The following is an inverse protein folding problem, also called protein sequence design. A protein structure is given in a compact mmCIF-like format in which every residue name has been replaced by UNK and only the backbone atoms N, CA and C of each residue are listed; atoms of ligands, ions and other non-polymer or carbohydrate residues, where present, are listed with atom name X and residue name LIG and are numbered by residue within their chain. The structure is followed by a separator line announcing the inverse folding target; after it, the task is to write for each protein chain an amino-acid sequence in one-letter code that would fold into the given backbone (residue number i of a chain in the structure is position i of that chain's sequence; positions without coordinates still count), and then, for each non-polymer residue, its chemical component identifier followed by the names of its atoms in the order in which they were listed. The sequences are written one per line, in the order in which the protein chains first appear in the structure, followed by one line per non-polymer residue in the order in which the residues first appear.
data_IF_652217222905
#
_entry.id   IF_652217222905
#
_cell.length_a   1.000
_cell.length_b   1.000
_cell.length_c   1.000
_cell.angle_alpha   90.00
_cell.angle_beta   90.00
_cell.angle_gamma   90.00
#
_symmetry.space_group_name_H-M   'P 1'
#
loop_
_entity.id
_entity.type
_entity.pdbx_description
1 polymer ?
#
# COMPACT_ATOMS: atom_id res chain seq x y z
N UNK A 1 0.46 -4.45 5.02
CA UNK A 1 -0.55 -5.53 6.18
C UNK A 1 0.69 -5.40 7.27
N UNK A 2 1.70 -6.73 7.05
CA UNK A 2 2.97 -6.65 8.29
C UNK A 2 3.45 -5.93 8.91
N UNK A 3 3.36 -4.75 7.99
CA UNK A 3 4.28 -3.54 9.20
C UNK A 3 3.39 -3.05 10.65
N UNK A 4 1.93 -3.25 10.06
CA UNK A 4 0.83 -2.84 11.03
C UNK A 4 1.10 -3.92 12.47
N UNK A 5 0.95 -5.18 11.60
CA UNK A 5 0.99 -6.37 12.29
C UNK A 5 2.45 -6.17 13.32
N UNK A 6 3.75 -5.84 12.70
CA UNK A 6 4.86 -5.86 13.40
C UNK A 6 5.32 -7.45 13.17
N UNK A 7 5.06 -7.78 12.23
CA UNK A 7 5.63 -9.21 12.15
C UNK A 7 5.36 -9.94 11.13
N UNK A 8 6.28 -10.04 10.21
CA UNK A 8 6.30 -10.91 8.71
C UNK A 8 5.10 -12.30 8.97
N UNK A 9 3.54 -12.16 8.44
CA UNK A 9 2.94 -13.18 8.79
C UNK A 9 2.72 -14.32 7.68
N UNK A 10 3.33 -14.00 6.23
CA UNK A 10 3.39 -14.34 5.06
C UNK A 10 4.24 -14.36 4.01
N UNK A 11 4.63 -14.81 2.89
CA UNK A 11 5.64 -14.82 1.97
C UNK A 11 4.90 -13.25 1.45
N UNK A 12 5.54 -12.28 0.69
CA UNK A 12 5.22 -11.23 0.03
C UNK A 12 5.67 -11.58 -1.24
N UNK A 13 5.17 -11.04 -2.22
CA UNK A 13 6.13 -11.03 -3.80
C UNK A 13 6.52 -9.63 -4.13
N UNK A 14 5.79 -8.67 -3.30
CA UNK A 14 6.12 -6.84 -3.30
C UNK A 14 6.15 -6.33 -2.09
N UNK A 15 6.78 -4.95 -1.62
CA UNK A 15 6.31 -3.81 -1.31
C UNK A 15 5.46 -2.71 -2.07
N UNK A 16 4.11 -2.94 -1.40
CA UNK A 16 3.27 -1.78 -1.41
C UNK A 16 3.74 -0.40 -1.00
N UNK A 17 4.30 0.74 -2.09
CA UNK A 17 4.63 2.11 -1.31
C UNK A 17 3.58 3.15 -1.47
N UNK A 18 2.72 4.21 -0.43
CA UNK A 18 2.07 5.11 -0.95
C UNK A 18 3.07 6.29 -1.12
N UNK A 19 3.02 6.83 -2.37
CA UNK A 19 3.86 8.29 -2.48
C UNK A 19 3.36 9.24 -2.77
N UNK A 20 3.66 10.49 -2.27
CA UNK A 20 3.29 11.85 -2.66
C UNK A 20 4.54 12.00 -4.22
N UNK A 21 3.21 12.49 -4.72
CA UNK A 21 3.61 12.39 -6.30
C UNK A 21 4.42 13.47 -6.64
N UNK A 22 4.64 14.37 -5.61
CA UNK A 22 5.69 15.35 -5.67
C UNK A 22 7.60 15.32 -5.21
N UNK A 23 7.48 13.70 -5.05
CA UNK A 23 8.32 13.26 -4.45
C UNK A 23 9.29 12.33 -5.61
N UNK A 24 8.20 11.83 -6.23
CA UNK A 24 8.72 11.21 -7.47
C UNK A 24 10.44 10.32 -7.81
N UNK A 25 11.02 11.91 -7.79
CA UNK A 25 12.15 12.28 -9.01
C UNK A 25 13.11 12.23 -7.60
N UNK A 26 12.05 12.03 -6.30
CA UNK A 26 13.90 11.92 -4.94
C UNK A 26 13.76 10.58 -4.71
N UNK A 27 12.47 9.81 -5.05
CA UNK A 27 12.43 8.10 -4.58
C UNK A 27 13.28 8.06 -5.96
N UNK A 28 12.86 8.01 -7.28
CA UNK A 28 13.89 7.29 -8.11
C UNK A 28 15.33 7.43 -7.72
N UNK A 29 15.63 8.62 -7.19
CA UNK A 29 16.78 9.04 -7.36
C UNK A 29 17.33 8.27 -6.19
N UNK A 30 16.58 7.70 -4.88
CA UNK A 30 17.30 6.83 -3.58
C UNK A 30 17.08 4.92 -4.59
N UNK A 31 15.95 5.00 -5.03
CA UNK A 31 15.69 3.32 -5.64
C UNK A 31 16.95 3.52 -6.46
N UNK A 32 17.20 4.44 -7.30
CA UNK A 32 18.61 3.94 -8.71
C UNK A 32 19.67 3.38 -7.89
N UNK A 33 20.32 4.43 -6.63
CA UNK A 33 21.55 4.23 -6.18
C UNK A 33 21.15 2.67 -4.86
N UNK A 34 19.61 2.20 -4.64
CA UNK A 34 19.68 1.02 -4.03
C UNK A 34 19.13 0.00 -5.37
N UNK A 35 19.51 0.13 -6.52
CA UNK A 35 19.62 -0.98 -7.64
C UNK A 35 18.24 -0.82 -7.79
N UNK A 36 17.26 0.00 -7.42
CA UNK A 36 15.59 -0.84 -7.80
C UNK A 36 15.41 0.47 -9.03
N UNK A 37 15.56 0.25 -10.12
CA UNK A 37 15.93 0.87 -11.03
C UNK A 37 15.29 0.69 -12.74
N UNK A 38 14.72 -0.46 -12.57
CA UNK A 38 14.09 -1.37 -13.95
C UNK A 38 12.27 -0.92 -13.77
N UNK A 39 11.46 -1.20 -14.60
CA UNK A 39 9.84 -1.01 -14.72
C UNK A 39 9.87 -2.24 -14.95
N UNK A 40 8.93 -3.22 -13.83
CA UNK A 40 7.78 -4.83 -13.89
C UNK A 40 7.09 -4.09 -14.67
N UNK A 41 7.47 -4.50 -16.33
CA UNK A 41 6.11 -4.11 -17.29
C UNK A 41 4.57 -5.20 -16.63
N UNK A 42 3.54 -4.47 -15.97
CA UNK A 42 2.38 -5.40 -15.66
C UNK A 42 1.43 -4.75 -16.34
N UNK A 43 0.60 -5.51 -16.62
CA UNK A 43 -0.94 -5.15 -17.20
C UNK A 43 -1.81 -4.10 -16.98
N UNK A 44 -1.75 -4.20 -15.60
CA UNK A 44 -2.22 -3.18 -14.99
C UNK A 44 -1.70 -1.72 -14.68
N UNK A 45 -0.61 -1.16 -15.11
CA UNK A 45 0.23 -0.22 -15.13
C UNK A 45 -0.29 1.04 -15.20
N UNK A 46 -0.43 1.72 -14.67
CA UNK A 46 -1.45 3.35 -14.77
C UNK A 46 -0.03 4.34 -14.11
N UNK A 47 -0.16 5.58 -14.73
CA UNK A 47 0.68 6.72 -14.48
C UNK A 47 1.01 7.29 -13.05
N UNK A 48 -0.36 6.97 -12.26
CA UNK A 48 0.20 6.79 -10.65
C UNK A 48 0.10 5.50 -9.78
N UNK A 49 -0.03 4.33 -10.74
CA UNK A 49 0.50 2.79 -10.02
C UNK A 49 0.98 1.97 -11.14
N UNK A 50 2.22 2.27 -10.73
CA UNK A 50 3.39 0.78 -11.22
C UNK A 50 4.36 0.15 -10.83
N UNK A 51 4.89 -1.04 -10.86
CA UNK A 51 5.85 -1.54 -10.55
C UNK A 51 7.73 -1.26 -10.46
N UNK A 52 8.28 -1.39 -9.50
CA UNK A 52 9.49 -1.09 -10.17
C UNK A 52 10.38 -2.39 -9.49
N UNK A 53 11.74 -3.01 -9.68
CA UNK A 53 12.67 -4.14 -9.25
C UNK A 53 13.69 -4.07 -9.45
N UNK A 54 14.67 -4.76 -8.46
CA UNK A 54 16.22 -4.99 -9.05
C UNK A 54 16.77 -5.94 -9.33
N UNK A 55 15.57 -6.63 -10.21
CA UNK A 55 15.96 -8.02 -10.98
C UNK A 55 16.46 -8.84 -11.00
N UNK A 56 16.49 -9.33 -9.61
CA UNK A 56 16.99 -10.40 -8.71
C UNK A 56 15.13 -10.93 -7.78
N UNK A 57 14.78 -10.02 -7.11
CA UNK A 57 13.86 -10.47 -6.37
C UNK A 57 12.92 -9.62 -6.07
N UNK A 58 13.38 -8.23 -5.80
CA UNK A 58 12.60 -7.43 -5.32
C UNK A 58 11.73 -6.60 -6.18
N UNK A 59 10.25 -6.19 -5.67
CA UNK A 59 9.31 -5.74 -6.11
C UNK A 59 8.67 -4.42 -5.63
N UNK A 60 8.73 -3.25 -6.24
CA UNK A 60 8.03 -1.93 -5.25
C UNK A 60 6.69 -1.52 -6.12
N UNK A 61 5.61 -1.87 -5.34
CA UNK A 61 4.65 -1.45 -6.14
C UNK A 61 4.28 0.14 -6.06
N UNK A 62 3.92 1.06 -6.54
CA UNK A 62 4.73 2.21 -6.15
C UNK A 62 3.19 2.69 -6.20
N UNK A 63 2.10 3.69 -5.24
CA UNK A 63 0.87 4.44 -5.43
C UNK A 63 1.24 5.64 -5.57
N UNK A 64 0.90 6.37 -6.36
CA UNK A 64 0.94 7.54 -6.16
C UNK A 64 -0.02 8.52 -5.66
N UNK A 65 -0.09 9.30 -4.90
CA UNK A 65 -0.99 10.40 -4.47
C UNK A 65 -0.63 11.48 -4.38
N UNK A 66 -2.18 12.78 -4.84
CA UNK A 66 -1.59 14.25 -4.61
C UNK A 66 -2.36 14.61 -3.36
N UNK A 67 -2.12 15.71 -2.92
CA UNK A 67 -2.55 16.33 -1.49
C UNK A 67 -3.48 17.55 -2.25
N UNK A 68 -4.60 17.41 -1.65
CA UNK A 68 -5.82 18.30 -2.26
C UNK A 68 -5.69 19.83 -1.41
N UNK A 69 -6.30 20.87 -1.50
CA UNK A 69 -6.57 21.80 -1.07
C UNK A 69 -7.48 22.33 0.43
N UNK A 70 -7.77 20.98 0.74
CA UNK A 70 -8.91 21.04 1.81
C UNK A 70 -8.22 20.18 2.82
N UNK A 71 -7.26 19.25 2.32
CA UNK A 71 -6.32 18.25 2.96
C UNK A 71 -6.56 17.25 3.04
N UNK A 72 -7.18 16.95 1.94
CA UNK A 72 -7.43 15.52 1.57
C UNK A 72 -6.67 14.91 0.40
N UNK A 73 -6.30 13.64 -0.07
CA UNK A 73 -5.50 13.24 -0.40
C UNK A 73 -6.31 12.30 -2.05
N UNK A 74 -6.00 12.13 -2.81
CA UNK A 74 -6.14 11.49 -4.26
C UNK A 74 -5.53 10.99 -5.29
N UNK A 75 -6.51 9.84 -5.27
CA UNK A 75 -5.51 8.63 -5.63
C UNK A 75 -6.51 8.18 -7.30
N UNK A 76 -5.67 7.52 -7.97
CA UNK A 76 -6.22 7.07 -9.57
C UNK A 76 -6.29 8.54 -10.80
N UNK A 77 -6.77 8.39 -12.21
CA UNK A 77 -6.99 9.34 -12.78
C UNK A 77 -8.24 10.15 -12.64
N UNK A 78 -8.21 11.70 -13.10
CA UNK A 78 -8.56 12.56 -13.01
C UNK A 78 -10.27 12.59 -12.99
N UNK A 79 -10.38 11.54 -14.20
CA UNK A 79 -12.09 10.98 -14.12
C UNK A 79 -12.56 9.84 -13.02
N UNK A 80 -11.92 9.02 -12.99
CA UNK A 80 -12.35 7.67 -11.98
C UNK A 80 -11.72 7.29 -10.76
N UNK A 81 -10.45 8.64 -10.23
CA UNK A 81 -9.69 8.24 -9.59
C UNK A 81 -10.51 8.90 -8.41
N UNK A 82 -10.38 9.06 -6.90
CA UNK A 82 -11.38 9.31 -5.54
C UNK A 82 -10.36 10.18 -4.75
N UNK A 83 -10.94 10.62 -4.19
CA UNK A 83 -10.67 11.61 -2.86
C UNK A 83 -10.23 10.53 -1.88
N UNK A 84 -9.78 10.78 -0.82
CA UNK A 84 -9.85 10.07 0.78
C UNK A 84 -9.05 10.78 1.90
N UNK A 85 -9.42 10.61 3.07
CA UNK A 85 -8.80 11.38 3.70
C UNK A 85 -7.19 10.93 4.32
N UNK A 86 -6.75 12.54 4.66
CA UNK A 86 -5.33 11.76 5.36
C UNK A 86 -4.95 10.92 6.08
N UNK A 87 -5.76 11.08 7.23
CA UNK A 87 -5.35 9.85 8.32
C UNK A 87 -5.42 8.63 7.73
N UNK A 88 -6.11 8.15 6.43
CA UNK A 88 -5.99 6.75 5.99
C UNK A 88 -4.10 6.37 5.84
N UNK A 89 -3.41 7.39 5.40
CA UNK A 89 -1.55 6.87 5.22
C UNK A 89 -1.23 7.57 6.95
N UNK A 90 -1.72 7.55 7.92
CA UNK A 90 -1.33 8.14 8.69
C UNK A 90 -1.41 7.04 10.29
N UNK A 91 -1.56 5.49 9.82
CA UNK A 91 -0.99 4.69 10.35
C UNK A 91 0.99 4.59 10.67
N UNK A 92 0.86 3.68 11.50
CA UNK A 92 2.65 3.30 12.00
C UNK A 92 2.75 1.86 12.17
N UNK A 93 3.46 1.84 12.13
CA UNK A 93 4.23 -0.15 12.64
C UNK A 93 5.45 -0.32 12.47
N UNK A 94 5.76 -1.55 12.34
CA UNK A 94 7.53 -1.93 12.29
C UNK A 94 7.88 -2.71 10.65
N UNK A 95 8.90 -2.44 10.80
CA UNK A 95 9.21 -4.01 9.39
C UNK A 95 10.95 -3.67 10.05
N UNK A 96 11.10 -5.52 10.25
CA UNK A 96 12.39 -5.71 10.87
C UNK A 96 12.86 -4.61 11.85
N UNK A 97 12.15 -4.73 13.33
CA UNK A 97 12.45 -3.25 14.10
C UNK A 97 12.47 -2.18 13.92
N UNK A 98 12.48 -1.65 12.45
CA UNK A 98 12.32 0.15 12.13
C UNK A 98 10.84 0.33 12.02
N UNK A 99 10.94 1.71 12.85
CA UNK A 99 9.33 2.08 12.53
C UNK A 99 9.15 2.72 11.45
N UNK A 100 7.94 2.50 10.82
CA UNK A 100 7.41 3.24 9.41
C UNK A 100 6.29 3.63 9.22
N UNK A 101 5.68 4.60 8.47
CA UNK A 101 4.52 5.05 8.57
C UNK A 101 4.02 3.90 7.50
N UNK A 102 2.84 4.08 7.42
CA UNK A 102 1.96 2.93 6.83
C UNK A 102 1.04 3.05 6.84
N UNK A 103 -0.61 2.53 6.17
CA UNK A 103 -1.74 3.00 5.97
C UNK A 103 -2.27 2.88 8.02
N UNK A 104 -3.62 3.35 7.87
CA UNK A 104 -4.05 2.70 8.90
C UNK A 104 -4.69 2.17 8.82
N UNK A 105 -5.13 1.23 10.17
CA UNK A 105 -5.55 -0.30 9.69
C UNK A 105 -7.11 -0.63 9.54
N UNK A 106 -7.83 0.60 9.89
CA UNK A 106 -8.96 0.68 9.61
C UNK A 106 -8.92 0.96 7.81
N UNK A 107 -8.35 1.46 7.17
CA UNK A 107 -8.26 2.15 5.67
C UNK A 107 -7.54 0.79 5.08
N UNK A 108 -6.38 0.29 5.68
CA UNK A 108 -6.13 -1.02 5.11
C UNK A 108 -6.93 -2.23 5.16
N UNK A 109 -7.78 -2.88 6.24
CA UNK A 109 -8.91 -3.29 6.03
C UNK A 109 -10.19 -2.81 4.82
N UNK A 110 -10.57 -1.63 4.73
CA UNK A 110 -11.08 -0.96 4.01
C UNK A 110 -10.93 -1.13 2.35
N UNK A 111 -9.50 -1.01 2.02
CA UNK A 111 -9.34 -1.55 0.78
C UNK A 111 -9.27 -2.54 0.68
N UNK A 112 -9.15 -3.81 0.76
CA UNK A 112 -9.69 -5.45 0.95
C UNK A 112 -11.14 -5.40 0.57
N UNK A 113 -12.22 -4.46 1.04
CA UNK A 113 -13.32 -5.32 0.94
C UNK A 113 -14.29 -4.90 -0.26
N UNK A 114 -13.63 -4.10 -1.71
CA UNK A 114 -14.05 -3.74 -2.55
C UNK A 114 -13.99 -4.79 -3.88
N UNK A 115 -14.03 -6.04 -3.67
CA UNK A 115 -13.81 -7.02 -5.02
C UNK A 115 -13.74 -8.23 -3.58
N UNK A 116 -13.82 -9.47 -4.74
CA UNK A 116 -14.09 -10.64 -4.64
C UNK A 116 -12.86 -11.39 -3.55
N UNK A 117 -12.67 -10.95 -2.00
CA UNK A 117 -11.65 -11.63 -1.51
C UNK A 117 -10.50 -12.80 -1.56
N UNK A 118 -9.49 -12.78 -1.93
CA UNK A 118 -8.23 -13.62 -2.13
C UNK A 118 -7.82 -14.46 -1.11
N UNK A 119 -6.85 -15.47 -1.27
CA UNK A 119 -6.65 -16.22 -0.33
C UNK A 119 -5.74 -15.35 1.17
N UNK A 120 -4.91 -14.40 0.19
CA UNK A 120 -4.32 -13.30 1.00
C UNK A 120 -5.18 -12.46 1.57
N UNK A 121 -6.22 -12.18 1.19
CA UNK A 121 -6.72 -11.10 1.59
C UNK A 121 -7.33 -12.00 3.15
N UNK A 122 -7.65 -13.16 2.74
CA UNK A 122 -8.53 -13.89 3.84
C UNK A 122 -8.29 -14.20 5.08
N UNK A 123 -6.40 -14.52 4.67
CA UNK A 123 -5.41 -14.49 5.98
C UNK A 123 -5.11 -13.24 6.30
N UNK A 124 -5.21 -11.83 5.47
CA UNK A 124 -4.41 -10.72 6.14
C UNK A 124 -5.82 -9.84 6.77
N UNK A 125 -6.71 -9.71 6.23
CA UNK A 125 -7.88 -9.03 7.12
C UNK A 125 -8.20 -9.67 8.45
N UNK A 126 -8.40 -10.63 8.64
CA UNK A 126 -9.11 -10.76 10.06
C UNK A 126 -7.77 -10.61 10.96
N UNK A 127 -6.74 -10.80 11.12
CA UNK A 127 -5.43 -10.83 11.32
C UNK A 127 -5.29 -9.38 11.81
N UNK A 128 -5.58 -8.34 11.21
CA UNK A 128 -5.48 -6.60 11.61
C UNK A 128 -6.49 -6.51 12.64
N UNK A 129 -8.14 -7.30 12.11
CA UNK A 129 -9.34 -6.84 12.42
C UNK A 129 -9.27 -6.95 14.35
N UNK A 130 -8.64 -8.45 14.41
CA UNK A 130 -7.89 -8.89 15.91
C UNK A 130 -7.18 -8.16 16.57
N UNK A 131 -6.19 -7.44 16.06
CA UNK A 131 -5.18 -6.55 16.23
C UNK A 131 -6.00 -5.10 17.09
N UNK A 132 -6.49 -4.85 15.79
CA UNK A 132 -6.73 -3.46 16.23
C UNK A 132 -8.55 -3.53 16.76
N UNK A 133 -9.05 -4.26 16.77
CA UNK A 133 -10.45 -4.66 17.65
C UNK A 133 -11.64 -3.59 16.12
N UNK A 134 -11.57 -4.05 15.33
CA UNK A 134 -12.01 -3.91 13.93
C UNK A 134 -12.99 -4.71 13.81
N UNK A 135 -14.01 -4.43 13.33
CA UNK A 135 -15.56 -5.56 13.03
C UNK A 135 -14.33 -6.21 12.08
N UNK A 136 -14.87 -7.19 11.69
CA UNK A 136 -14.72 -8.80 10.29
C UNK A 136 -15.75 -8.13 9.59
N UNK A 137 -15.15 -7.45 8.31
CA UNK A 137 -16.34 -7.29 7.35
C UNK A 137 -17.37 -8.44 6.45
N UNK A 138 -18.63 -8.64 6.12
CA UNK A 138 -19.33 -9.26 5.75
C UNK A 138 -18.30 -10.54 4.98
N UNK A 139 -17.86 -9.77 3.61
CA UNK A 139 -17.40 -10.51 2.70
C UNK A 139 -16.02 -11.13 3.46
N UNK A 140 -15.74 -11.12 4.49
CA UNK A 140 -14.94 -12.41 5.31
C UNK A 140 -15.71 -13.18 5.89
N UNK A 141 -16.75 -13.62 6.49
CA UNK A 141 -17.75 -13.74 7.77
C UNK A 141 -17.52 -15.25 6.91
N UNK A 142 -16.90 -16.65 7.63
CA UNK A 142 -17.05 -17.84 7.05
C UNK A 142 -18.46 -18.40 6.43
#
# INVERSE_FOLDING_TARGET
MDALLGEQTRDHSDLDLWVPAVHLDRLFVAFGEAGVDRIFPWPGDRPWNFVLHDGVGLRVDLHLYESLADGSLHYGSVVDGGAFPAEALAGHGFIAGTAVRCESAEWAVRCHTGYPARDVDRHDVPLLCRKFGIPLPESFEP
#
